data_IF_403424273093
#
_entry.id   IF_403424273093
#
_cell.length_a   1.000
_cell.length_b   1.000
_cell.length_c   1.000
_cell.angle_alpha   90.00
_cell.angle_beta   90.00
_cell.angle_gamma   90.00
#
_symmetry.space_group_name_H-M   'P 1'
#
loop_
_entity.id
_entity.type
_entity.pdbx_description
1 polymer ?
#
# COMPACT_ATOMS: atom_id res chain seq x y z
N UNK A 1 9.49 1.87 10.82
CA UNK A 1 8.69 0.14 11.19
C UNK A 1 7.47 0.59 10.08
N UNK A 2 6.52 -0.48 10.31
CA UNK A 2 5.18 -0.49 9.50
C UNK A 2 4.65 0.90 9.48
N UNK A 3 4.33 2.23 10.56
CA UNK A 3 3.85 3.14 10.83
C UNK A 3 4.72 3.81 9.40
N UNK A 4 5.65 3.88 9.50
CA UNK A 4 6.58 4.93 8.66
C UNK A 4 6.50 4.34 7.33
N UNK A 5 6.32 3.28 6.75
CA UNK A 5 6.17 2.78 5.44
C UNK A 5 4.75 3.17 5.66
N UNK A 6 3.71 2.81 5.86
CA UNK A 6 2.18 3.63 5.38
C UNK A 6 2.66 4.74 5.33
N UNK A 7 2.90 5.72 6.06
CA UNK A 7 3.20 6.97 6.34
C UNK A 7 3.40 7.70 4.43
N UNK A 8 4.38 6.95 4.58
CA UNK A 8 5.50 7.35 3.31
C UNK A 8 4.58 6.97 2.10
N UNK A 9 3.46 5.81 2.11
CA UNK A 9 2.76 5.39 1.15
C UNK A 9 1.28 6.46 0.76
N UNK A 10 0.95 6.68 2.08
CA UNK A 10 0.05 8.02 2.23
C UNK A 10 0.70 9.19 1.58
N UNK A 11 1.28 9.68 2.09
CA UNK A 11 2.20 10.64 1.68
C UNK A 11 2.28 10.66 0.10
N UNK A 12 3.13 9.86 -0.40
CA UNK A 12 3.28 9.70 -1.99
C UNK A 12 1.89 9.79 -2.78
N UNK A 13 1.16 9.05 -2.56
CA UNK A 13 -0.53 9.19 -3.28
C UNK A 13 -0.61 10.18 -3.38
N UNK A 14 -0.34 11.05 -2.09
CA UNK A 14 -1.20 12.58 -2.10
C UNK A 14 -0.33 13.46 -2.65
N UNK A 15 0.72 13.09 -3.29
CA UNK A 15 1.60 14.34 -3.75
C UNK A 15 1.53 13.73 -5.16
N UNK A 16 1.08 12.68 -5.67
CA UNK A 16 1.05 12.00 -7.20
C UNK A 16 -0.62 12.36 -7.62
N UNK A 17 -1.43 12.29 -6.30
CA UNK A 17 -3.06 12.96 -6.81
C UNK A 17 -2.65 14.49 -6.88
N UNK A 18 -1.61 15.26 -6.22
CA UNK A 18 -1.62 17.32 -6.76
C UNK A 18 -0.66 16.88 -8.05
N UNK A 19 0.21 16.29 -8.49
CA UNK A 19 0.73 15.91 -9.31
C UNK A 19 0.36 16.41 -10.67
N UNK A 20 -0.98 14.98 -10.52
CA UNK A 20 -1.68 14.66 -11.68
C UNK A 20 -3.25 15.74 -12.22
N UNK A 21 -3.45 16.57 -10.71
CA UNK A 21 -4.08 17.76 -10.82
C UNK A 21 -3.31 19.28 -11.57
N UNK A 22 -1.91 19.19 -11.01
CA UNK A 22 -1.00 20.20 -12.27
C UNK A 22 -0.96 19.76 -13.31
N UNK A 23 -1.32 18.99 -13.43
CA UNK A 23 -1.30 18.22 -15.26
C UNK A 23 0.70 18.53 -15.53
N UNK A 24 1.64 18.01 -14.28
CA UNK A 24 3.46 17.80 -14.19
C UNK A 24 3.48 16.57 -14.48
N UNK A 25 3.65 16.60 -15.88
CA UNK A 25 3.99 14.31 -16.37
C UNK A 25 4.85 14.35 -15.65
N UNK A 26 6.17 15.19 -15.33
CA UNK A 26 7.84 14.69 -14.73
C UNK A 26 7.19 13.87 -13.35
N UNK A 27 6.82 14.84 -12.61
CA UNK A 27 5.91 14.45 -11.12
C UNK A 27 5.24 13.48 -11.09
N UNK A 28 4.28 13.65 -11.99
CA UNK A 28 3.43 12.09 -12.27
C UNK A 28 4.14 10.73 -12.08
N UNK A 29 5.13 10.52 -13.38
CA UNK A 29 5.95 9.67 -13.44
C UNK A 29 6.53 9.21 -12.28
N UNK A 30 7.33 10.15 -11.17
CA UNK A 30 8.63 10.17 -10.63
C UNK A 30 7.27 9.57 -8.96
N UNK A 31 6.45 10.12 -9.08
CA UNK A 31 5.43 9.62 -7.77
C UNK A 31 4.83 8.17 -7.91
N UNK A 32 4.52 7.93 -9.27
CA UNK A 32 3.76 7.06 -9.55
C UNK A 32 5.16 5.67 -8.77
N UNK A 33 6.34 5.59 -9.79
CA UNK A 33 7.40 4.67 -8.92
C UNK A 33 7.81 4.52 -7.82
N UNK A 34 7.35 5.90 -6.99
CA UNK A 34 7.82 5.96 -5.59
C UNK A 34 6.80 4.79 -5.05
N UNK A 35 5.68 5.17 -5.06
CA UNK A 35 4.49 5.11 -5.06
C UNK A 35 4.51 3.63 -5.18
N UNK A 36 4.97 2.73 -6.39
CA UNK A 36 4.87 1.27 -6.70
C UNK A 36 6.20 0.71 -5.83
N UNK A 37 7.20 1.34 -5.21
CA UNK A 37 7.90 1.16 -4.27
C UNK A 37 7.27 0.38 -2.96
N UNK A 38 6.71 1.88 -2.36
CA UNK A 38 6.15 1.34 -1.31
C UNK A 38 4.88 0.80 -1.08
N UNK A 39 4.19 0.38 -2.17
CA UNK A 39 3.20 -0.79 -2.08
C UNK A 39 3.91 -2.24 -2.01
N UNK A 40 4.65 -2.41 -2.91
CA UNK A 40 5.78 -3.16 -2.56
C UNK A 40 6.74 -3.71 -1.61
N UNK A 41 6.83 -2.21 -0.11
CA UNK A 41 7.65 -2.78 0.50
C UNK A 41 6.33 -3.32 1.80
N UNK A 42 5.27 -2.85 1.70
CA UNK A 42 4.24 -2.98 2.41
C UNK A 42 3.52 -4.51 2.04
N UNK A 43 4.03 -5.11 0.76
CA UNK A 43 3.34 -6.29 0.26
C UNK A 43 4.53 -7.51 1.38
N UNK A 44 5.83 -7.41 1.11
CA UNK A 44 6.95 -7.70 1.54
C UNK A 44 7.18 -7.58 3.17
N UNK A 45 6.69 -6.78 3.39
CA UNK A 45 6.52 -6.22 4.99
C UNK A 45 6.51 -7.34 5.80
N UNK A 46 7.58 -7.94 6.49
CA UNK A 46 7.22 -9.20 8.05
C UNK A 46 6.58 -8.51 8.72
N UNK A 47 5.76 -8.75 9.88
CA UNK A 47 5.28 -8.49 10.62
C UNK A 47 5.94 -8.73 12.06
N UNK A 48 6.30 -8.16 13.18
CA UNK A 48 7.22 -8.75 14.64
C UNK A 48 6.02 -8.81 15.37
N UNK A 49 4.53 -8.80 15.56
CA UNK A 49 3.51 -8.66 16.48
C UNK A 49 2.25 -8.82 15.82
N UNK A 50 1.44 -8.79 16.47
CA UNK A 50 -0.10 -9.58 16.37
C UNK A 50 -0.72 -7.92 16.03
N UNK A 51 0.19 -6.73 16.97
CA UNK A 51 -0.66 -5.66 16.43
C UNK A 51 0.12 -5.02 15.06
N UNK A 52 0.99 -5.18 14.77
CA UNK A 52 1.73 -4.91 13.46
C UNK A 52 0.40 -5.77 12.30
N UNK A 53 0.42 -7.03 12.50
CA UNK A 53 -0.22 -7.82 11.61
C UNK A 53 -1.57 -7.19 11.38
N UNK A 54 -2.78 -6.87 12.77
CA UNK A 54 -3.90 -6.08 12.48
C UNK A 54 -4.07 -4.79 12.18
N UNK A 55 -2.79 -3.75 12.13
CA UNK A 55 -2.01 -2.70 11.48
C UNK A 55 -2.23 -3.02 9.77
N UNK A 56 -1.61 -4.04 9.49
CA UNK A 56 -1.19 -3.95 8.26
C UNK A 56 -2.18 -4.35 7.30
N UNK A 57 -3.36 -5.56 8.11
CA UNK A 57 -4.52 -6.15 7.54
C UNK A 57 -5.61 -5.32 7.28
N UNK A 58 -5.45 -4.13 8.53
CA UNK A 58 -6.60 -3.21 8.52
C UNK A 58 -6.65 -2.21 7.50
N UNK A 59 -5.24 -1.41 6.56
CA UNK A 59 -4.73 -0.97 5.85
C UNK A 59 -5.06 -1.21 4.98
N UNK A 60 -4.41 -2.66 4.40
CA UNK A 60 -4.73 -2.93 3.07
C UNK A 60 -6.38 -3.46 3.19
N UNK A 61 -7.39 -3.84 4.06
CA UNK A 61 -8.85 -3.48 3.30
C UNK A 61 -9.10 -2.22 3.14
N UNK A 62 -8.64 -1.35 3.66
CA UNK A 62 -9.16 -0.03 3.37
C UNK A 62 -8.39 0.27 2.27
N UNK A 63 -7.84 -0.44 1.22
CA UNK A 63 -6.93 -0.22 -0.04
C UNK A 63 -7.90 -0.64 -0.82
N UNK A 64 -8.61 -1.86 -0.85
CA UNK A 64 -9.42 -2.89 -1.49
C UNK A 64 -10.53 -1.89 -2.38
N UNK A 65 -11.13 -0.55 -1.37
CA UNK A 65 -12.38 0.17 -1.76
C UNK A 65 -11.78 0.70 -3.42
N UNK A 66 -10.73 1.59 -2.71
CA UNK A 66 -10.24 2.61 -4.44
C UNK A 66 -9.79 1.26 -5.03
N UNK A 67 -9.43 0.45 -5.16
CA UNK A 67 -8.44 -0.41 -6.17
C UNK A 67 -9.61 -1.75 -6.60
N UNK A 68 -10.97 -1.81 -6.26
CA UNK A 68 -12.19 -2.47 -6.36
C UNK A 68 -12.22 -2.90 -7.99
N UNK A 69 -12.02 -2.35 -8.78
CA UNK A 69 -11.77 -1.98 -10.31
C UNK A 69 -10.98 -2.70 -10.83
N UNK A 70 -9.97 -3.28 -10.10
CA UNK A 70 -8.79 -3.79 -10.41
C UNK A 70 -8.14 -4.91 -9.68
N UNK A 71 -8.23 -6.17 -10.19
CA UNK A 71 -8.40 -7.33 -10.35
C UNK A 71 -7.17 -7.64 -9.94
N UNK A 72 -5.82 -7.24 -10.31
CA UNK A 72 -4.67 -7.35 -10.11
C UNK A 72 -4.41 -6.82 -8.21
N UNK A 73 -4.50 -5.47 -8.19
CA UNK A 73 -4.22 -4.86 -6.79
C UNK A 73 -5.40 -5.96 -5.88
N UNK A 74 -6.57 -6.04 -6.13
CA UNK A 74 -7.07 -7.27 -5.31
C UNK A 74 -6.53 -8.22 -4.90
N UNK A 75 -5.81 -9.32 -6.18
CA UNK A 75 -5.17 -10.15 -5.71
C UNK A 75 -4.17 -10.49 -4.82
N UNK A 76 -2.83 -9.29 -5.33
CA UNK A 76 -1.72 -8.67 -4.27
C UNK A 76 -2.55 -8.43 -2.90
N UNK A 77 -3.64 -7.87 -2.58
CA UNK A 77 -4.24 -7.78 -0.95
C UNK A 77 -4.54 -9.17 -0.45
N UNK A 78 -5.37 -9.66 -1.48
CA UNK A 78 -5.95 -10.95 -1.10
C UNK A 78 -4.54 -12.22 -0.51
N UNK A 79 -3.82 -12.22 -1.28
CA UNK A 79 -2.51 -12.89 -0.96
C UNK A 79 -1.52 -12.44 0.14
N UNK A 80 -1.69 -11.56 0.64
CA UNK A 80 -1.13 -10.53 1.45
C UNK A 80 -1.47 -11.10 2.85
N UNK A 81 -3.08 -10.99 2.30
CA UNK A 81 -4.24 -10.88 3.64
C UNK A 81 -4.12 -12.30 4.42
N UNK A 82 -4.23 -13.22 3.56
CA UNK A 82 -3.88 -14.83 3.48
C UNK A 82 -2.40 -15.13 4.36
N UNK A 83 -1.57 -14.62 3.85
CA UNK A 83 -0.08 -14.68 4.77
C UNK A 83 -0.22 -14.37 6.10
N UNK A 84 -1.03 -12.91 5.94
CA UNK A 84 -1.12 -12.31 7.67
C UNK A 84 -1.77 -13.18 8.64
N UNK A 85 -3.13 -14.24 7.93
CA UNK A 85 -3.45 -15.21 8.76
C UNK A 85 -2.70 -16.26 9.23
N UNK A 86 -2.36 -16.56 8.26
CA UNK A 86 -1.40 -18.26 8.36
C UNK A 86 -0.46 -17.49 9.13
N UNK A 87 -0.01 -16.80 9.34
CA UNK A 87 1.23 -15.70 10.53
C UNK A 87 0.94 -15.85 11.85
N UNK A 88 -0.47 -15.62 12.02
CA UNK A 88 -1.10 -15.64 13.24
C UNK A 88 -1.49 -17.12 13.90
N UNK A 89 -1.68 -17.77 13.35
CA UNK A 89 -1.16 -18.99 13.91
C UNK A 89 0.05 -19.41 14.87
#
# INVERSE_FOLDING_TARGET
MLGDIIATYLRTRTRLNDAVRSGNVESVRLYDKRLMSSWNELLEYQTNSAEERIELASFLLEQLEPFSSSSESVEQISHKLLELIKAGR
#
